data_IF_629219519783
#
_entry.id   IF_629219519783
#
_cell.length_a   1.000
_cell.length_b   1.000
_cell.length_c   1.000
_cell.angle_alpha   90.00
_cell.angle_beta   90.00
_cell.angle_gamma   90.00
#
_symmetry.space_group_name_H-M   'P 1'
#
loop_
_entity.id
_entity.type
_entity.pdbx_description
1 polymer ?
#
# COMPACT_ATOMS: atom_id res chain seq x y z
N UNK A 1 -3.61 14.36 -9.18
CA UNK A 1 -3.23 12.64 -8.69
C UNK A 1 -3.79 12.07 -7.99
N UNK A 2 -4.89 11.23 -8.69
CA UNK A 2 -5.73 10.04 -7.96
C UNK A 2 -5.02 8.83 -7.58
N UNK A 3 -4.46 8.62 -6.37
CA UNK A 3 -3.84 7.64 -5.81
C UNK A 3 -5.21 6.33 -5.52
N UNK A 4 -4.53 5.04 -5.96
CA UNK A 4 -5.24 3.70 -5.77
C UNK A 4 -5.43 3.61 -4.13
N UNK A 5 -4.51 4.99 -3.11
CA UNK A 5 -4.52 4.07 -1.66
C UNK A 5 -5.25 5.10 -1.24
N UNK A 6 -5.67 4.95 0.09
CA UNK A 6 -6.83 5.44 1.18
C UNK A 6 -5.52 5.35 2.50
N UNK A 7 -5.47 7.18 3.07
CA UNK A 7 -4.70 7.03 4.01
C UNK A 7 -5.41 7.46 5.31
N UNK A 8 -5.50 7.29 6.26
CA UNK A 8 -6.01 6.46 7.59
C UNK A 8 -4.99 6.99 8.87
N UNK A 9 -5.23 7.82 9.48
CA UNK A 9 -4.36 7.92 10.93
C UNK A 9 -5.10 7.16 11.75
N UNK A 10 -4.06 6.45 13.07
CA UNK A 10 -4.96 5.36 13.63
C UNK A 10 -4.12 5.63 15.50
N UNK A 11 -4.92 5.22 16.21
CA UNK A 11 -4.12 5.37 17.23
C UNK A 11 -3.86 4.21 18.18
N UNK A 12 -2.76 4.31 18.46
CA UNK A 12 -1.48 2.97 19.16
C UNK A 12 -1.28 3.70 20.92
N UNK A 13 -1.12 2.88 21.45
CA UNK A 13 -0.43 2.60 22.52
C UNK A 13 0.66 3.33 22.68
N UNK A 14 1.60 3.55 21.81
CA UNK A 14 2.71 4.78 21.69
C UNK A 14 2.70 5.87 21.15
N UNK A 15 1.17 6.22 20.42
CA UNK A 15 0.64 7.46 20.36
C UNK A 15 -0.40 7.66 18.68
N UNK A 16 -0.17 8.32 17.83
CA UNK A 16 -0.58 8.14 16.47
C UNK A 16 0.09 7.82 15.69
N UNK A 17 -0.19 6.82 14.81
CA UNK A 17 0.76 6.57 13.29
C UNK A 17 -0.11 6.49 12.00
N UNK A 18 0.30 6.46 11.15
CA UNK A 18 -0.30 6.62 9.62
C UNK A 18 -0.52 5.06 9.03
N UNK A 19 -1.47 5.16 8.52
CA UNK A 19 -1.62 3.72 7.16
C UNK A 19 -2.19 4.10 6.03
N UNK A 20 -1.36 3.26 5.38
CA UNK A 20 -2.60 3.26 4.17
C UNK A 20 -2.72 1.75 3.13
N UNK A 21 -4.63 1.96 2.70
CA UNK A 21 -4.91 0.79 2.28
C UNK A 21 -4.81 0.70 0.26
N UNK A 22 -4.45 -0.02 -0.13
CA UNK A 22 -4.25 0.08 -1.26
C UNK A 22 -4.43 -1.31 -2.25
N UNK A 23 -5.24 -0.98 -3.41
CA UNK A 23 -5.69 -2.48 -4.28
C UNK A 23 -4.15 -3.11 -4.86
N UNK A 24 -3.53 -4.48 -4.90
CA UNK A 24 -2.95 -5.26 -5.27
C UNK A 24 -2.59 -6.30 -6.73
N UNK A 25 -3.67 -6.71 -6.29
CA UNK A 25 -3.81 -7.34 -8.06
C UNK A 25 -5.51 -7.41 -8.00
N UNK A 26 -5.99 -8.10 -9.31
CA UNK A 26 -7.10 -8.70 -9.30
C UNK A 26 -6.84 -10.30 -9.42
N UNK A 27 -7.27 -11.10 -8.51
CA UNK A 27 -6.56 -12.49 -8.50
C UNK A 27 -7.57 -13.27 -9.62
N UNK A 28 -6.95 -13.59 -10.37
CA UNK A 28 -7.39 -14.06 -12.03
C UNK A 28 -8.10 -15.20 -11.83
N UNK A 29 -7.80 -16.08 -10.55
CA UNK A 29 -8.62 -17.11 -10.23
C UNK A 29 -10.11 -16.61 -9.79
N UNK A 30 -10.37 -15.83 -8.83
CA UNK A 30 -11.85 -15.46 -8.37
C UNK A 30 -12.28 -14.12 -8.75
N UNK A 31 -11.61 -13.32 -9.36
CA UNK A 31 -11.64 -12.07 -10.12
C UNK A 31 -11.67 -10.87 -8.91
N UNK A 32 -11.45 -11.27 -7.76
CA UNK A 32 -11.21 -10.39 -6.31
C UNK A 32 -10.49 -9.40 -6.02
N UNK A 33 -10.52 -8.07 -5.91
CA UNK A 33 -9.35 -7.17 -5.74
C UNK A 33 -8.31 -7.70 -4.24
N UNK A 34 -7.39 -7.74 -4.44
CA UNK A 34 -6.63 -7.99 -3.51
C UNK A 34 -6.16 -6.75 -2.42
N UNK A 35 -7.03 -6.55 -1.13
CA UNK A 35 -6.92 -5.41 -0.54
C UNK A 35 -5.76 -5.42 0.18
N UNK A 36 -4.72 -4.74 0.40
CA UNK A 36 -3.75 -4.79 1.19
C UNK A 36 -3.21 -3.51 2.27
N UNK A 37 -2.63 -3.44 3.20
CA UNK A 37 -2.98 -2.29 4.34
C UNK A 37 -1.01 -2.18 4.23
N UNK A 38 -0.53 -1.50 4.19
CA UNK A 38 0.34 -0.73 5.11
C UNK A 38 0.43 0.25 6.20
N UNK A 39 0.76 -0.01 7.26
CA UNK A 39 0.47 0.69 8.92
C UNK A 39 2.29 1.02 9.57
N UNK A 40 2.25 2.05 10.51
CA UNK A 40 3.21 2.35 11.53
C UNK A 40 4.22 3.24 11.15
N UNK A 41 3.77 3.87 10.02
CA UNK A 41 4.13 5.35 9.77
C UNK A 41 4.12 6.19 10.90
N UNK A 42 5.44 7.09 10.85
CA UNK A 42 4.93 8.50 11.49
C UNK A 42 4.68 9.25 10.81
N UNK A 43 4.78 9.69 9.38
CA UNK A 43 3.71 10.55 9.45
C UNK A 43 3.75 10.47 7.77
N UNK A 44 2.34 11.41 7.94
CA UNK A 44 1.50 11.19 6.30
C UNK A 44 2.36 11.36 5.28
N UNK A 45 3.13 11.80 5.55
CA UNK A 45 4.32 12.32 4.48
C UNK A 45 5.29 10.91 4.06
N UNK A 46 5.25 10.10 5.04
CA UNK A 46 6.37 8.79 4.90
C UNK A 46 5.35 7.67 4.72
N UNK A 47 4.04 7.83 5.22
CA UNK A 47 3.20 7.11 4.08
C UNK A 47 3.29 7.04 2.57
N UNK A 48 2.98 8.48 2.29
CA UNK A 48 2.75 8.54 1.02
C UNK A 48 3.73 8.48 0.03
N UNK A 49 4.93 8.23 0.21
CA UNK A 49 6.37 7.91 -0.61
C UNK A 49 6.26 6.42 -0.28
N UNK A 50 5.99 6.21 0.69
CA UNK A 50 5.96 4.34 0.64
C UNK A 50 5.15 4.07 -0.45
N UNK A 51 3.72 4.49 -0.29
CA UNK A 51 2.86 4.26 -1.24
C UNK A 51 2.78 4.58 -2.32
N UNK A 52 3.71 5.56 -3.33
CA UNK A 52 4.23 6.22 -4.17
C UNK A 52 5.16 4.95 -5.09
N UNK A 53 5.71 4.50 -4.56
CA UNK A 53 7.15 3.42 -4.46
C UNK A 53 6.66 2.31 -4.95
N UNK A 54 5.22 1.80 -3.75
CA UNK A 54 4.59 0.74 -3.69
C UNK A 54 3.70 0.67 -5.27
N UNK A 55 3.35 1.66 -5.71
CA UNK A 55 2.55 2.07 -6.82
C UNK A 55 3.67 1.60 -8.11
N UNK A 56 4.40 2.06 -8.18
CA UNK A 56 5.88 2.36 -9.19
C UNK A 56 6.06 0.78 -9.11
N UNK A 57 6.15 -0.23 -8.08
CA UNK A 57 6.21 -1.79 -7.98
C UNK A 57 5.61 -2.67 -8.58
N UNK A 58 4.21 -2.13 -8.31
CA UNK A 58 2.94 -2.69 -8.51
C UNK A 58 2.88 -2.42 -10.56
N UNK A 59 3.25 -1.61 -10.66
CA UNK A 59 2.90 -1.15 -12.07
C UNK A 59 4.15 -1.69 -12.97
N UNK A 60 5.67 -1.88 -12.40
CA UNK A 60 6.29 -2.66 -12.76
C UNK A 60 5.61 -4.73 -12.88
N UNK A 61 5.84 -4.68 -14.22
CA UNK A 61 5.61 -6.10 -14.15
C UNK A 61 6.64 -6.65 -13.69
N UNK A 62 6.56 -7.97 -12.78
CA UNK A 62 7.38 -8.59 -11.83
C UNK A 62 8.34 -9.08 -13.02
N UNK A 63 9.90 -8.72 -13.20
CA UNK A 63 10.63 -9.79 -13.65
C UNK A 63 10.14 -10.91 -12.40
N UNK A 64 9.95 -11.63 -12.38
CA UNK A 64 10.51 -12.98 -11.30
C UNK A 64 11.68 -13.91 -11.63
N UNK A 65 12.62 -13.37 -11.10
CA UNK A 65 13.99 -13.80 -10.49
C UNK A 65 13.47 -15.20 -9.99
N UNK A 66 12.75 -16.54 -10.83
CA UNK A 66 13.01 -17.52 -10.30
C UNK A 66 14.05 -17.94 -10.07
N UNK A 67 15.23 -18.06 -8.71
CA UNK A 67 16.53 -18.10 -8.30
C UNK A 67 16.67 -19.54 -7.43
#
# INVERSE_FOLDING_TARGET
MNTLASFQKYKTKDGYKWMYKFYTTIDPLTGKKKQSTKRGFNSRKEAQLDAAKTEQDLARPLKKSFS
#
